data_IF_013708659708
#
_entry.id   IF_013708659708
#
_cell.length_a   1.000
_cell.length_b   1.000
_cell.length_c   1.000
_cell.angle_alpha   90.00
_cell.angle_beta   90.00
_cell.angle_gamma   90.00
#
_symmetry.space_group_name_H-M   'P 1'
#
loop_
_entity.id
_entity.type
_entity.pdbx_description
1 polymer ?
#
# COMPACT_ATOMS: atom_id res chain seq x y z
N UNK A 1 36.26 12.65 -23.14
CA UNK A 1 35.38 12.46 -22.11
C UNK A 1 34.28 14.03 -21.58
N UNK A 2 33.72 13.62 -21.61
CA UNK A 2 32.43 14.47 -20.41
C UNK A 2 30.76 13.57 -20.94
N UNK A 3 30.69 12.92 -19.46
CA UNK A 3 29.78 12.30 -19.20
C UNK A 3 28.57 13.38 -18.64
N UNK A 4 27.61 14.16 -18.89
CA UNK A 4 26.51 15.09 -18.52
C UNK A 4 25.59 13.85 -17.87
N UNK A 5 25.92 13.76 -16.51
CA UNK A 5 24.88 13.02 -15.61
C UNK A 5 23.51 13.49 -15.24
N UNK A 6 22.62 12.83 -16.24
CA UNK A 6 21.07 13.52 -16.19
C UNK A 6 20.83 13.28 -14.56
N UNK A 7 20.64 14.22 -13.60
CA UNK A 7 19.80 13.94 -12.47
C UNK A 7 18.50 13.90 -12.74
N UNK A 8 17.65 12.58 -12.62
CA UNK A 8 16.18 12.34 -12.82
C UNK A 8 15.37 13.25 -11.18
N UNK A 9 14.64 14.24 -11.13
CA UNK A 9 13.68 14.71 -10.37
C UNK A 9 13.20 13.67 -9.75
N UNK A 10 13.56 13.23 -8.62
CA UNK A 10 12.62 12.60 -7.33
C UNK A 10 11.63 13.92 -7.24
N UNK A 11 10.30 13.14 -7.73
CA UNK A 11 8.96 13.45 -7.45
C UNK A 11 8.71 13.53 -5.94
N UNK A 12 9.40 14.65 -4.84
CA UNK A 12 8.76 14.46 -3.61
C UNK A 12 7.51 14.78 -3.76
N UNK A 13 6.75 13.51 -3.41
CA UNK A 13 5.21 14.10 -3.53
C UNK A 13 5.12 14.13 -1.48
N UNK A 14 5.20 15.23 -1.42
CA UNK A 14 4.48 15.69 -0.40
C UNK A 14 3.31 15.88 -0.09
N UNK A 15 2.81 14.62 0.17
CA UNK A 15 1.15 15.00 0.61
C UNK A 15 0.86 15.90 2.04
N UNK A 16 0.54 16.89 1.63
CA UNK A 16 -0.09 17.59 2.52
C UNK A 16 -1.20 17.07 2.46
N UNK A 17 -1.73 16.11 4.03
CA UNK A 17 -2.78 15.75 4.22
C UNK A 17 -3.93 16.74 5.07
N UNK A 18 -4.42 18.10 3.54
CA UNK A 18 -5.25 18.36 4.05
C UNK A 18 -7.05 17.93 3.17
N UNK A 19 -7.04 17.25 4.24
CA UNK A 19 -8.27 16.44 4.50
C UNK A 19 -8.68 16.06 5.92
N UNK A 20 -9.94 16.70 6.93
CA UNK A 20 -10.00 17.02 8.12
C UNK A 20 -9.91 15.70 9.37
N UNK A 21 -8.36 15.59 9.71
CA UNK A 21 -8.02 14.71 10.50
C UNK A 21 -8.38 15.21 11.74
N UNK A 22 -9.46 15.84 11.70
CA UNK A 22 -10.38 16.01 13.00
C UNK A 22 -11.30 15.29 13.60
N UNK A 23 -11.67 14.51 12.72
CA UNK A 23 -12.66 13.48 13.55
C UNK A 23 -12.63 12.06 13.31
N UNK A 24 -11.47 11.86 13.22
CA UNK A 24 -10.64 10.32 12.95
C UNK A 24 -10.56 9.76 14.66
N UNK A 25 -10.89 8.56 15.12
CA UNK A 25 -10.57 8.27 16.58
C UNK A 25 -9.01 8.10 16.71
N UNK A 26 -8.49 7.19 15.66
CA UNK A 26 -7.25 7.18 15.54
C UNK A 26 -6.83 7.83 14.40
N UNK A 27 -5.18 8.39 14.77
CA UNK A 27 -4.45 8.82 13.50
C UNK A 27 -4.25 8.31 12.26
N UNK A 28 -4.12 8.31 10.81
CA UNK A 28 -3.90 7.39 9.81
C UNK A 28 -2.17 7.47 10.05
N UNK A 29 -1.59 5.59 9.99
CA UNK A 29 -0.52 5.72 10.06
C UNK A 29 0.39 6.07 8.86
N UNK A 30 1.70 6.68 9.06
CA UNK A 30 2.54 6.79 7.70
C UNK A 30 2.87 6.04 7.06
N UNK A 31 2.48 5.88 5.92
CA UNK A 31 2.88 4.26 5.01
C UNK A 31 4.21 4.81 4.18
N UNK A 32 4.62 5.77 4.34
CA UNK A 32 6.38 5.35 4.30
C UNK A 32 7.09 4.81 5.10
N UNK A 33 6.35 4.09 6.19
CA UNK A 33 7.54 3.40 7.12
C UNK A 33 7.19 2.08 7.57
N UNK A 34 6.01 1.50 6.79
CA UNK A 34 5.21 0.47 7.09
C UNK A 34 6.49 -1.38 7.02
N UNK A 35 7.64 -1.01 6.56
CA UNK A 35 8.77 -1.91 6.82
C UNK A 35 9.37 -1.95 7.34
N UNK A 36 9.84 -2.88 8.34
CA UNK A 36 10.78 -2.97 8.97
C UNK A 36 12.14 -2.70 8.44
N UNK A 37 13.47 -1.53 9.00
CA UNK A 37 14.39 -1.75 8.05
C UNK A 37 15.14 -3.21 7.47
N UNK A 38 14.71 -4.09 8.92
CA UNK A 38 15.42 -5.40 8.46
C UNK A 38 14.66 -6.04 8.07
N UNK A 39 13.50 -5.91 7.80
CA UNK A 39 12.26 -6.50 6.84
C UNK A 39 12.07 -6.12 6.03
N UNK A 40 12.13 -7.78 4.83
CA UNK A 40 10.73 -7.63 3.46
C UNK A 40 9.80 -6.67 3.49
N UNK A 41 9.34 -5.86 2.90
CA UNK A 41 7.51 -5.50 2.44
C UNK A 41 6.53 -6.53 2.91
N UNK A 42 5.94 -6.27 3.74
CA UNK A 42 4.73 -7.58 3.88
C UNK A 42 3.54 -7.44 2.22
N UNK A 43 3.74 -7.51 1.44
CA UNK A 43 2.78 -6.83 0.13
C UNK A 43 1.56 -7.52 0.97
N UNK A 44 1.73 -8.89 0.68
CA UNK A 44 0.43 -9.50 1.14
C UNK A 44 -0.32 -9.27 2.45
N UNK A 45 0.30 -8.69 3.59
CA UNK A 45 -0.33 -8.28 4.45
C UNK A 45 -1.27 -6.86 3.97
N UNK A 46 -0.61 -6.23 3.43
CA UNK A 46 -0.75 -4.85 3.12
C UNK A 46 -1.73 -5.00 2.06
N UNK A 47 -1.79 -5.70 1.27
CA UNK A 47 -3.20 -6.42 0.01
C UNK A 47 -4.67 -6.43 0.70
N UNK A 48 -4.39 -7.22 1.57
CA UNK A 48 -5.34 -8.08 2.58
C UNK A 48 -6.11 -6.79 3.33
N UNK A 49 -5.18 -6.35 4.05
CA UNK A 49 -5.83 -5.01 4.72
C UNK A 49 -6.30 -3.89 4.19
N UNK A 50 -5.86 -3.66 3.25
CA UNK A 50 -6.29 -2.22 2.05
C UNK A 50 -7.62 -2.89 1.59
N UNK A 51 -7.73 -4.37 1.14
CA UNK A 51 -9.13 -5.22 0.28
C UNK A 51 -10.02 -5.33 1.79
N UNK A 52 -9.87 -5.30 3.05
CA UNK A 52 -10.61 -5.28 4.05
C UNK A 52 -11.02 -6.73 4.41
N UNK A 53 -10.00 -7.72 4.12
CA UNK A 53 -9.90 -8.80 4.47
C UNK A 53 -10.13 -9.37 5.97
N UNK A 54 -9.20 -8.62 6.55
CA UNK A 54 -8.96 -8.42 8.18
C UNK A 54 -10.27 -8.58 8.85
N UNK A 55 -11.23 -7.66 8.34
CA UNK A 55 -12.44 -6.79 9.19
C UNK A 55 -13.18 -7.72 10.23
N UNK A 56 -13.16 -9.16 9.99
CA UNK A 56 -14.18 -9.66 10.74
C UNK A 56 -14.06 -10.54 12.07
N UNK A 57 -12.51 -10.25 12.34
CA UNK A 57 -11.60 -10.65 13.27
C UNK A 57 -10.90 -9.42 14.16
N UNK A 58 -11.35 -7.95 14.14
CA UNK A 58 -11.20 -7.03 14.60
C UNK A 58 -11.76 -5.72 14.45
N UNK A 59 -12.65 -5.45 15.51
CA UNK A 59 -13.78 -4.75 15.68
C UNK A 59 -13.76 -3.13 15.61
N UNK A 60 -12.24 -2.96 16.37
CA UNK A 60 -11.59 -2.01 16.40
C UNK A 60 -10.69 -1.40 15.32
N UNK A 61 -10.79 -2.29 13.93
CA UNK A 61 -10.12 -1.67 12.42
C UNK A 61 -11.34 -0.63 12.17
N UNK A 62 -10.09 0.78 11.92
CA UNK A 62 -10.92 1.70 11.58
C UNK A 62 -11.04 2.07 9.84
N UNK A 63 -10.24 1.43 8.99
CA UNK A 63 -9.88 1.28 7.86
C UNK A 63 -11.39 0.94 6.93
N UNK A 64 -11.54 1.83 6.17
CA UNK A 64 -12.99 0.93 5.38
C UNK A 64 -12.83 0.14 4.76
N UNK A 65 -13.61 -1.06 4.12
CA UNK A 65 -13.80 -2.00 3.20
C UNK A 65 -13.58 -0.96 1.68
N UNK A 66 -12.64 -1.38 0.61
CA UNK A 66 -12.23 -0.86 -0.53
C UNK A 66 -12.41 -2.30 -1.38
N UNK A 67 -12.46 -3.06 -1.26
CA UNK A 67 -13.05 -4.44 -1.83
C UNK A 67 -14.22 -3.96 -2.92
N UNK A 68 -15.01 -3.42 -2.60
CA UNK A 68 -16.24 -3.04 -3.88
C UNK A 68 -15.67 -2.33 -4.71
N UNK A 69 -14.36 -0.73 -4.54
CA UNK A 69 -14.17 0.06 -5.25
C UNK A 69 -12.76 -0.56 -6.37
N UNK A 70 -12.50 -1.83 -6.06
CA UNK A 70 -11.44 -2.56 -7.07
C UNK A 70 -11.82 -3.71 -7.87
N UNK A 71 -12.19 -2.42 -8.90
CA UNK A 71 -12.72 -3.14 -10.78
C UNK A 71 -11.64 -3.27 -11.08
N UNK A 72 -11.93 -4.07 -12.18
CA UNK A 72 -10.94 -4.26 -13.44
C UNK A 72 -10.44 -5.97 -13.42
N UNK A 73 -9.24 -6.00 -14.28
CA UNK A 73 -8.48 -7.05 -14.71
C UNK A 73 -7.61 -7.82 -13.44
N UNK A 74 -8.47 -8.76 -13.11
CA UNK A 74 -7.20 -9.36 -11.69
C UNK A 74 -6.04 -9.82 -12.46
N UNK A 75 -5.23 -10.25 -11.99
CA UNK A 75 -3.28 -10.71 -11.83
C UNK A 75 -3.74 -11.89 -10.96
N UNK A 76 -2.99 -12.94 -11.41
CA UNK A 76 -2.60 -13.87 -10.68
C UNK A 76 -1.82 -13.68 -9.59
N UNK A 77 -1.56 -13.70 -8.06
CA UNK A 77 -1.04 -13.22 -7.30
C UNK A 77 -1.15 -14.76 -6.03
N UNK A 78 0.48 -14.92 -5.84
CA UNK A 78 0.59 -15.39 -4.83
C UNK A 78 0.84 -14.92 -3.21
N UNK A 79 -0.03 -15.24 -2.73
CA UNK A 79 -0.51 -14.98 -1.49
C UNK A 79 0.37 -15.65 -0.22
N UNK A 80 1.42 -16.14 -0.14
CA UNK A 80 1.95 -17.07 0.30
C UNK A 80 1.68 -18.91 0.73
N UNK A 81 0.19 -18.77 0.64
CA UNK A 81 -0.51 -20.05 1.18
C UNK A 81 -0.22 -20.98 -0.30
N UNK A 82 1.01 -20.36 -1.28
CA UNK A 82 1.21 -21.68 -2.22
C UNK A 82 0.28 -21.74 -3.82
N UNK A 83 -1.10 -20.81 -3.04
CA UNK A 83 -2.34 -20.53 -4.28
C UNK A 83 -2.36 -19.31 -5.28
N UNK A 84 -2.41 -19.41 -6.38
CA UNK A 84 -2.55 -17.96 -7.13
C UNK A 84 -4.37 -17.51 -7.10
N UNK A 85 -4.06 -16.65 -6.46
CA UNK A 85 -5.38 -15.97 -6.12
C UNK A 85 -5.81 -15.05 -6.98
N UNK A 86 -6.69 -14.72 -7.45
CA UNK A 86 -6.93 -13.73 -8.83
C UNK A 86 -7.52 -12.12 -8.04
N UNK A 87 -6.08 -11.29 -8.29
CA UNK A 87 -6.57 -10.36 -7.26
C UNK A 87 -6.54 -9.10 -8.08
N UNK A 88 -7.31 -8.32 -7.76
CA UNK A 88 -7.55 -6.91 -8.74
C UNK A 88 -6.50 -6.19 -8.88
N UNK A 89 -5.60 -5.86 -10.21
CA UNK A 89 -4.16 -4.95 -10.92
C UNK A 89 -4.29 -3.41 -10.07
N UNK A 90 -5.54 -3.30 -9.28
CA UNK A 90 -5.55 -1.33 -9.16
C UNK A 90 -4.99 -2.33 -7.70
N UNK A 91 -4.97 -3.05 -6.60
CA UNK A 91 -4.49 -3.35 -5.35
C UNK A 91 -3.33 -3.85 -5.43
N UNK A 92 -3.06 -4.55 -6.17
CA UNK A 92 -1.56 -4.79 -6.97
C UNK A 92 -0.63 -3.79 -6.85
N UNK A 93 -0.75 -3.36 -7.99
CA UNK A 93 -0.28 -1.51 -8.32
C UNK A 93 0.08 -0.45 -6.77
N UNK A 94 -1.23 -0.55 -5.66
CA UNK A 94 -1.02 0.14 -4.69
C UNK A 94 0.05 -0.65 -3.78
N UNK A 95 -0.07 -2.15 -3.99
CA UNK A 95 1.15 -2.61 -3.10
C UNK A 95 2.07 -2.40 -3.49
N UNK A 96 2.17 -2.23 -4.70
CA UNK A 96 3.74 -2.12 -5.30
C UNK A 96 4.32 -0.69 -5.06
N UNK A 97 3.23 0.11 -5.57
CA UNK A 97 3.43 1.54 -5.18
C UNK A 97 4.32 1.95 -3.44
N UNK A 98 3.08 1.06 -2.48
CA UNK A 98 3.69 1.27 -1.62
C UNK A 98 4.99 0.93 -0.76
N UNK A 99 5.24 -0.38 -1.42
CA UNK A 99 6.88 -0.80 -1.25
C UNK A 99 7.92 0.20 -1.66
N UNK A 100 7.76 0.73 -2.93
CA UNK A 100 8.55 1.69 -3.48
C UNK A 100 8.82 3.19 -2.58
N UNK A 101 7.85 3.56 -1.67
CA UNK A 101 8.08 4.14 -0.74
C UNK A 101 8.56 3.91 0.81
N UNK A 102 9.27 2.62 1.08
CA UNK A 102 10.06 1.86 2.45
C UNK A 102 11.41 2.36 2.14
N UNK A 103 12.11 2.51 1.01
CA UNK A 103 13.30 2.82 0.37
C UNK A 103 14.01 4.42 1.19
N UNK A 104 13.33 4.46 2.47
CA UNK A 104 14.09 6.24 2.56
C UNK A 104 15.24 6.37 3.49
#
# INVERSE_FOLDING_TARGET
ASSSGTATPRVSLFATADAPSCAMPRPPADLTRLGAADKPFPAVHVMSYIDGYFRQDDPGQVMPEFSGIFTGPTLHVDTGDGMLTPTPQPLVALSEYLETLQEG
#
